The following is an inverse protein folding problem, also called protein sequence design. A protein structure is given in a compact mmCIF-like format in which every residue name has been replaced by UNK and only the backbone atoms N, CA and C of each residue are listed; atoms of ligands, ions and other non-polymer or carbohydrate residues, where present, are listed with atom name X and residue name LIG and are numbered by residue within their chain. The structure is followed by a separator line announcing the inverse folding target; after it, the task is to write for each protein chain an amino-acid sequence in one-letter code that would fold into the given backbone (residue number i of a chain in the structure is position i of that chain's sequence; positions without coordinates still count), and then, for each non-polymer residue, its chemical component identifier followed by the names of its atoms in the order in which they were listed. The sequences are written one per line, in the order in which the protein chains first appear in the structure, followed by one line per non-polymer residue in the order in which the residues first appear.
data_IF_066202040732
#
_entry.id   IF_066202040732
#
_cell.length_a   1.000
_cell.length_b   1.000
_cell.length_c   1.000
_cell.angle_alpha   90.00
_cell.angle_beta   90.00
_cell.angle_gamma   90.00
#
_symmetry.space_group_name_H-M   'P 1'
#
loop_
_entity.id
_entity.type
_entity.pdbx_description
1 polymer ?
#
# COMPACT_ATOMS: atom_id res chain seq x y z
N UNK A 1 10.03 3.43 -14.29
CA UNK A 1 8.72 2.44 -13.76
C UNK A 1 8.70 1.36 -14.25
N UNK A 2 8.41 0.36 -13.47
CA UNK A 2 8.07 -0.98 -14.21
C UNK A 2 6.35 -1.83 -13.67
N UNK A 3 6.18 -2.36 -14.45
CA UNK A 3 4.95 -3.35 -14.06
C UNK A 3 4.98 -4.16 -14.07
N UNK A 4 4.67 -4.81 -12.31
CA UNK A 4 4.76 -6.61 -12.03
C UNK A 4 3.30 -6.88 -11.59
N UNK A 5 3.59 -8.32 -11.37
CA UNK A 5 2.03 -9.54 -10.87
C UNK A 5 2.73 -9.00 -9.32
N UNK A 6 1.73 -8.87 -8.39
CA UNK A 6 2.36 -8.66 -6.95
C UNK A 6 1.85 -10.29 -6.55
N UNK A 7 2.71 -10.90 -5.54
CA UNK A 7 2.82 -11.86 -5.00
C UNK A 7 3.14 -11.77 -3.55
N UNK A 8 2.18 -11.09 -2.64
CA UNK A 8 1.70 -10.93 -1.78
C UNK A 8 1.61 -12.01 -0.18
N UNK A 9 1.15 -12.92 -0.91
CA UNK A 9 0.78 -14.42 -0.07
C UNK A 9 2.37 -14.64 0.57
N UNK A 10 2.16 -14.85 1.96
CA UNK A 10 2.80 -15.16 2.55
C UNK A 10 3.79 -14.31 2.99
N UNK A 11 3.95 -12.73 2.78
CA UNK A 11 4.77 -11.42 3.09
C UNK A 11 3.97 -11.12 4.28
N UNK A 12 3.13 -11.41 5.00
CA UNK A 12 2.20 -11.15 6.52
C UNK A 12 3.94 -11.98 7.07
N UNK A 13 3.87 -13.41 6.85
CA UNK A 13 5.20 -13.88 7.57
C UNK A 13 6.47 -13.48 8.09
N UNK A 14 6.39 -12.55 6.79
CA UNK A 14 8.24 -12.22 7.09
C UNK A 14 8.12 -10.73 7.07
N UNK A 15 7.01 -10.09 7.97
CA UNK A 15 6.97 -9.02 8.26
C UNK A 15 5.96 -8.84 9.89
N UNK A 16 7.43 -8.50 11.18
CA UNK A 16 7.26 -8.35 11.98
C UNK A 16 5.56 -7.24 12.40
N UNK A 17 4.79 -7.34 11.87
CA UNK A 17 3.58 -6.52 12.05
C UNK A 17 2.83 -6.99 13.27
N UNK A 18 2.33 -6.75 14.23
CA UNK A 18 2.31 -6.83 15.81
C UNK A 18 0.88 -5.85 16.07
N UNK A 19 0.03 -6.61 16.98
CA UNK A 19 -1.27 -6.35 17.34
C UNK A 19 -2.53 -5.78 16.09
N UNK A 20 -2.70 -4.92 16.65
CA UNK A 20 -4.50 -4.09 15.93
C UNK A 20 -4.38 -4.19 14.50
N UNK A 21 -2.73 -3.76 14.19
CA UNK A 21 -2.96 -3.60 12.72
C UNK A 21 -2.35 -4.82 11.80
N UNK A 22 -2.30 -6.36 12.52
CA UNK A 22 -1.96 -7.72 11.89
C UNK A 22 -2.45 -7.96 11.20
N UNK A 23 -4.38 -7.78 11.31
CA UNK A 23 -5.09 -8.10 10.38
C UNK A 23 -5.54 -7.52 9.50
N UNK A 24 -5.50 -5.91 9.92
CA UNK A 24 -5.42 -4.86 8.45
C UNK A 24 -4.12 -4.92 7.73
N UNK A 25 -2.73 -5.25 7.70
CA UNK A 25 -1.60 -6.04 6.90
C UNK A 25 -2.00 -7.02 6.15
N UNK A 26 -2.44 -7.98 6.96
CA UNK A 26 -3.36 -9.25 6.40
C UNK A 26 -4.18 -8.83 5.46
N UNK A 27 -4.87 -7.87 5.49
CA UNK A 27 -6.23 -7.53 4.30
C UNK A 27 -5.61 -6.91 3.24
N UNK A 28 -4.30 -6.17 3.10
CA UNK A 28 -4.07 -5.04 2.57
C UNK A 28 -3.09 -6.31 1.30
N UNK A 29 -2.36 -7.46 2.10
CA UNK A 29 -1.49 -8.00 1.27
C UNK A 29 -2.36 -9.00 0.28
N UNK A 30 -3.52 -9.57 1.27
CA UNK A 30 -4.45 -10.46 0.52
C UNK A 30 -5.36 -9.96 -0.88
N UNK A 31 -5.54 -8.32 -0.72
CA UNK A 31 -6.25 -7.29 -1.78
C UNK A 31 -4.64 -6.82 -2.72
N UNK A 32 -3.74 -6.84 -2.01
CA UNK A 32 -2.00 -6.47 -3.38
C UNK A 32 -2.42 -7.99 -4.44
N UNK A 33 -2.47 -9.15 -3.73
CA UNK A 33 -2.13 -10.39 -4.12
C UNK A 33 -2.58 -10.62 -5.69
N UNK A 34 -1.92 -10.97 -6.50
CA UNK A 34 -2.55 -11.39 -8.25
C UNK A 34 -2.66 -9.91 -8.76
N UNK A 35 -2.44 -8.69 -8.10
CA UNK A 35 -3.02 -7.38 -8.95
C UNK A 35 -1.71 -7.27 -9.68
N UNK A 36 -1.84 -6.37 -10.62
CA UNK A 36 -0.82 -5.67 -10.81
C UNK A 36 -0.15 -4.05 -11.04
N UNK A 37 0.98 -3.72 -10.53
CA UNK A 37 1.25 -2.91 -9.26
C UNK A 37 2.75 -2.29 -10.44
N UNK A 38 2.54 -0.83 -10.22
CA UNK A 38 3.62 -0.05 -10.72
C UNK A 38 4.55 -0.19 -9.52
N UNK A 39 5.79 0.06 -9.95
CA UNK A 39 7.00 -0.29 -9.36
C UNK A 39 8.75 0.67 -9.67
N UNK A 40 9.05 1.00 -8.89
CA UNK A 40 10.34 1.49 -9.41
C UNK A 40 11.36 0.64 -8.47
N UNK A 41 13.26 0.44 -9.63
CA UNK A 41 14.33 -0.09 -8.33
C UNK A 41 14.73 0.66 -7.20
N UNK A 42 14.46 0.27 -5.97
CA UNK A 42 14.77 0.80 -5.38
C UNK A 42 16.36 1.28 -5.39
N UNK A 43 16.55 2.68 -4.61
CA UNK A 43 17.95 3.48 -4.88
C UNK A 43 18.47 2.85 -3.06
N UNK A 44 17.60 2.32 -2.55
CA UNK A 44 18.32 2.50 -0.81
C UNK A 44 19.15 0.62 -0.94
N UNK A 45 18.63 -0.51 -1.90
CA UNK A 45 18.72 -1.93 -1.74
C UNK A 45 18.48 -2.21 -3.15
N UNK A 46 20.12 -3.17 -3.24
CA UNK A 46 19.74 -3.50 -4.32
C UNK A 46 19.16 -4.87 -4.72
N UNK A 47 18.21 -4.71 -5.70
CA UNK A 47 17.32 -6.15 -5.96
C UNK A 47 15.93 -5.99 -5.35
N UNK A 48 15.64 -4.52 -4.63
CA UNK A 48 14.51 -4.96 -4.23
C UNK A 48 13.49 -3.36 -4.94
N UNK A 49 12.33 -3.33 -4.91
CA UNK A 49 11.46 -2.34 -5.79
C UNK A 49 10.49 -1.69 -4.62
N UNK A 50 10.35 -0.55 -4.83
CA UNK A 50 9.28 0.54 -4.05
C UNK A 50 7.76 0.19 -4.74
N UNK A 51 7.05 0.33 -4.27
CA UNK A 51 5.43 -0.12 -4.49
C UNK A 51 4.81 0.98 -5.08
N UNK A 52 4.42 1.28 -5.65
CA UNK A 52 3.97 2.90 -6.17
C UNK A 52 2.23 3.20 -6.38
N UNK A 53 1.47 1.65 -6.35
CA UNK A 53 0.41 1.78 -6.66
C UNK A 53 -0.21 0.71 -7.50
N UNK A 54 -1.17 0.22 -7.40
CA UNK A 54 -2.04 -0.93 -8.50
C UNK A 54 -2.40 -0.13 -9.56
N UNK A 55 -2.79 -1.01 -10.78
CA UNK A 55 -2.58 -0.54 -11.94
C UNK A 55 -3.72 -0.40 -12.46
N UNK A 56 -4.91 -0.65 -11.64
CA UNK A 56 -6.31 -0.23 -11.20
C UNK A 56 -6.78 0.80 -10.43
N UNK A 57 -7.34 1.91 -10.98
CA UNK A 57 -7.55 3.15 -10.41
C UNK A 57 -8.36 2.56 -9.06
N UNK A 58 -9.50 2.22 -9.25
CA UNK A 58 -10.23 1.99 -8.26
C UNK A 58 -9.57 1.41 -7.19
N UNK A 59 -9.07 0.21 -7.29
CA UNK A 59 -8.85 -0.74 -6.19
C UNK A 59 -7.76 0.05 -5.81
N UNK A 60 -6.83 0.97 -6.11
CA UNK A 60 -5.81 1.75 -6.07
C UNK A 60 -6.14 2.80 -4.84
N UNK A 61 -7.18 3.17 -4.98
CA UNK A 61 -7.90 4.42 -4.00
C UNK A 61 -8.04 3.46 -3.18
N UNK A 62 -8.61 2.60 -2.90
CA UNK A 62 -9.58 1.78 -1.88
C UNK A 62 -8.14 1.10 -0.95
N UNK A 63 -7.33 0.94 -1.74
CA UNK A 63 -5.73 0.12 -0.90
C UNK A 63 -5.04 1.40 -0.17
N UNK A 64 -5.13 2.32 -0.95
CA UNK A 64 -4.43 3.31 -0.15
C UNK A 64 -5.23 3.93 1.10
N UNK A 65 -6.05 4.22 1.06
CA UNK A 65 -6.97 4.79 2.57
C UNK A 65 -7.39 2.95 3.32
N UNK A 66 -7.14 2.03 2.71
CA UNK A 66 -7.13 0.91 3.69
C UNK A 66 -5.46 0.80 4.37
N UNK A 67 -4.83 1.60 3.89
CA UNK A 67 -3.21 1.51 4.42
C UNK A 67 -3.01 2.94 5.14
N UNK A 68 -3.63 3.85 5.08
CA UNK A 68 -4.39 4.99 5.57
C UNK A 68 -5.10 4.48 7.33
N UNK A 69 -5.79 3.38 7.63
CA UNK A 69 -6.25 3.00 8.96
C UNK A 69 -4.88 2.37 9.49
N UNK A 70 -4.17 1.92 9.49
CA UNK A 70 -2.74 1.92 9.79
C UNK A 70 -2.11 2.56 11.20
N UNK A 71 -2.52 2.50 12.41
CA UNK A 71 -2.31 3.25 13.32
C UNK A 71 -1.03 4.01 13.99
N UNK A 72 0.00 3.38 13.30
CA UNK A 72 1.10 4.13 13.43
C UNK A 72 1.36 5.30 12.26
N UNK A 73 1.36 5.18 11.15
CA UNK A 73 1.60 5.54 9.72
C UNK A 73 -0.10 6.60 8.95
N UNK A 74 -0.76 6.19 9.36
CA UNK A 74 -2.28 6.74 8.95
C UNK A 74 -2.45 7.58 9.28
N UNK A 75 -3.15 8.36 8.29
CA UNK A 75 -3.44 9.85 8.97
C UNK A 75 -5.00 10.03 8.64
N UNK A 76 -5.67 9.24 7.91
CA UNK A 76 -7.51 9.28 7.58
C UNK A 76 -7.95 7.90 8.34
N UNK A 77 -7.87 8.02 9.57
CA UNK A 77 -8.48 6.55 10.21
C UNK A 77 -9.32 7.02 10.20
N UNK A 78 -10.27 6.04 9.88
CA UNK A 78 -11.42 5.99 9.73
C UNK A 78 -12.53 7.60 9.20
N UNK A 79 -11.75 8.34 8.43
CA UNK A 79 -11.82 9.56 7.88
C UNK A 79 -12.14 9.40 5.98
N UNK A 80 -12.87 8.92 5.49
CA UNK A 80 -13.08 8.48 4.38
C UNK A 80 -13.66 9.70 3.42
N UNK A 81 -13.51 10.76 4.07
CA UNK A 81 -14.37 12.44 3.36
C UNK A 81 -13.35 13.22 3.36
N UNK A 82 -12.27 12.92 4.48
CA UNK A 82 -11.03 13.76 4.45
C UNK A 82 -10.33 13.60 3.28
N UNK A 83 -10.29 11.68 3.25
CA UNK A 83 -9.05 11.27 2.26
C UNK A 83 -9.73 11.58 1.00
N UNK A 84 -10.82 11.01 0.21
CA UNK A 84 -11.77 11.37 -0.77
C UNK A 84 -11.47 12.84 -1.24
N UNK A 85 -11.19 13.78 -0.70
CA UNK A 85 -11.30 14.86 -0.82
C UNK A 85 -10.44 15.45 -1.43
N UNK A 86 -8.90 15.20 -0.44
CA UNK A 86 -7.21 14.69 -0.65
C UNK A 86 -6.76 14.68 -1.95
N UNK A 87 -7.36 12.93 -1.91
CA UNK A 87 -7.40 12.15 -3.10
C UNK A 87 -7.69 12.67 -4.25
N UNK A 88 -8.81 13.54 -4.69
CA UNK A 88 -9.08 14.06 -5.86
C UNK A 88 -8.41 15.39 -6.14
N UNK A 89 -7.97 16.25 -4.99
CA UNK A 89 -7.16 17.44 -5.35
C UNK A 89 -6.27 17.02 -5.46
N UNK A 90 -5.45 16.08 -5.45
CA UNK A 90 -4.17 15.50 -5.34
C UNK A 90 -2.98 15.61 -4.25
N UNK A 91 -3.62 16.22 -3.11
CA UNK A 91 -2.94 16.63 -1.58
C UNK A 91 -2.07 15.45 -1.25
N UNK A 92 -3.11 14.36 -1.63
CA UNK A 92 -2.30 12.72 -0.83
C UNK A 92 -1.19 12.52 -1.39
N UNK A 93 -0.34 12.50 -0.68
CA UNK A 93 1.29 11.86 -0.47
C UNK A 93 1.37 10.48 -0.44
N UNK A 94 0.88 9.93 -1.70
CA UNK A 94 0.89 8.51 -2.17
C UNK A 94 2.23 7.78 -2.23
N UNK A 95 3.45 8.49 -1.74
CA UNK A 95 5.15 8.30 -1.26
C UNK A 95 5.50 7.94 0.03
N UNK A 96 4.92 7.81 0.66
CA UNK A 96 4.98 7.78 2.31
C UNK A 96 5.20 6.83 2.45
N UNK A 97 4.39 5.19 2.10
CA UNK A 97 4.03 4.13 1.95
C UNK A 97 5.58 3.41 1.78
N UNK A 98 6.43 2.98 2.20
CA UNK A 98 7.13 1.62 1.37
C UNK A 98 6.80 0.65 1.61
N UNK A 99 6.23 -0.21 1.42
CA UNK A 99 5.68 -1.33 0.93
C UNK A 99 6.89 -2.38 0.06
N UNK A 100 7.85 -2.73 0.57
CA UNK A 100 8.86 -3.69 0.04
C UNK A 100 8.10 -4.78 -0.58
N UNK A 101 8.50 -5.02 -1.83
CA UNK A 101 8.24 -6.17 -2.49
C UNK A 101 8.83 -6.99 -2.87
#
# INVERSE_FOLDING_TARGET
MGKVILRTKETLDRCAIQGKDHELWKNIYELMDGEIAYVYKSEAEEGKYVFCGLADPGKNKDLFFLIEQDSMIGRYIGDWEEFETDWESGATNQMDVFIWI
#
